data_IF_757837367727
#
_entry.id   IF_757837367727
#
_cell.length_a   1.000
_cell.length_b   1.000
_cell.length_c   1.000
_cell.angle_alpha   90.00
_cell.angle_beta   90.00
_cell.angle_gamma   90.00
#
_symmetry.space_group_name_H-M   'P 1'
#
loop_
_entity.id
_entity.type
_entity.pdbx_description
1 polymer ?
#
# COMPACT_ATOMS: atom_id res chain seq x y z
N UNK A 1 26.08 -12.64 3.94
CA UNK A 1 25.70 -12.65 5.60
C UNK A 1 24.59 -13.25 5.51
N UNK A 2 24.61 -14.20 7.16
CA UNK A 2 23.60 -14.57 7.41
C UNK A 2 22.92 -13.60 8.64
N UNK A 3 21.90 -12.73 8.24
CA UNK A 3 21.35 -12.33 9.60
C UNK A 3 20.95 -13.25 10.59
N UNK A 4 21.24 -13.91 11.69
CA UNK A 4 20.99 -14.66 13.02
C UNK A 4 19.92 -14.01 13.25
N UNK A 5 18.82 -15.12 12.68
CA UNK A 5 17.57 -15.01 13.29
C UNK A 5 17.19 -14.17 14.50
N UNK A 6 18.20 -14.57 15.89
CA UNK A 6 18.32 -14.14 16.74
C UNK A 6 18.47 -12.48 16.90
N UNK A 7 18.62 -11.77 16.03
CA UNK A 7 19.10 -10.50 15.72
C UNK A 7 17.67 -9.80 15.80
N UNK A 8 16.87 -10.81 14.65
CA UNK A 8 15.53 -10.24 14.31
C UNK A 8 14.22 -10.02 15.26
N UNK A 9 15.03 -11.31 16.19
CA UNK A 9 13.83 -11.60 17.66
C UNK A 9 14.21 -10.50 18.34
N UNK A 10 15.43 -9.92 18.60
CA UNK A 10 15.83 -9.22 19.69
C UNK A 10 14.90 -7.79 19.00
N UNK A 11 15.48 -7.44 17.86
CA UNK A 11 15.16 -6.47 17.27
C UNK A 11 13.28 -5.87 16.96
N UNK A 12 12.98 -6.98 17.13
CA UNK A 12 11.62 -7.31 17.23
C UNK A 12 10.83 -7.23 18.62
N UNK A 13 11.69 -7.58 19.94
CA UNK A 13 10.95 -7.78 21.31
C UNK A 13 11.72 -6.23 21.47
N UNK A 14 12.43 -5.54 21.26
CA UNK A 14 12.91 -3.49 21.34
C UNK A 14 12.29 -2.72 21.04
N UNK A 15 11.21 -3.54 19.62
CA UNK A 15 10.36 -2.27 19.13
C UNK A 15 9.22 -2.77 19.97
N UNK A 16 8.75 -3.88 20.18
CA UNK A 16 7.83 -4.26 21.42
C UNK A 16 7.92 -3.27 22.42
N UNK A 17 8.85 -3.45 23.32
CA UNK A 17 9.56 -2.48 24.44
C UNK A 17 8.89 -0.82 24.19
N UNK A 18 9.62 -0.64 23.40
CA UNK A 18 9.58 0.70 23.22
C UNK A 18 8.12 0.91 22.60
N UNK A 19 7.58 0.31 21.85
CA UNK A 19 6.11 0.64 21.64
C UNK A 19 4.73 0.72 23.26
N UNK A 20 5.09 -0.26 23.41
CA UNK A 20 4.71 -0.58 25.11
C UNK A 20 5.02 0.47 25.84
N UNK A 21 5.83 1.34 25.96
CA UNK A 21 6.71 2.39 26.87
C UNK A 21 5.72 3.77 26.29
N UNK A 22 4.57 3.94 25.36
CA UNK A 22 4.35 5.06 24.85
C UNK A 22 3.07 6.01 25.41
N UNK A 23 2.86 6.56 25.95
CA UNK A 23 1.26 6.82 26.14
C UNK A 23 0.41 6.92 25.41
N UNK A 24 0.98 6.92 24.37
CA UNK A 24 -0.38 6.62 23.09
C UNK A 24 0.06 5.31 22.26
N UNK A 25 0.50 3.96 23.05
CA UNK A 25 0.77 2.78 22.67
C UNK A 25 -0.71 2.14 21.42
N UNK A 26 -1.62 2.73 21.44
CA UNK A 26 -2.83 2.32 20.90
C UNK A 26 -2.76 2.78 19.37
N UNK A 27 -2.56 4.17 19.36
CA UNK A 27 -3.05 5.03 18.20
C UNK A 27 -2.25 4.44 16.67
N UNK A 28 -0.72 3.41 17.64
CA UNK A 28 0.01 3.02 16.11
C UNK A 28 -0.61 1.73 15.74
N UNK A 29 -1.72 0.57 16.73
CA UNK A 29 -1.93 -0.41 16.19
C UNK A 29 -3.20 0.08 15.22
N UNK A 30 -4.15 1.41 15.87
CA UNK A 30 -5.17 1.81 15.23
C UNK A 30 -4.60 2.22 14.05
N UNK A 31 -3.64 3.04 13.84
CA UNK A 31 -3.56 3.11 12.21
C UNK A 31 -2.96 2.43 11.60
N UNK A 32 -2.92 1.16 11.88
CA UNK A 32 -1.96 -0.32 11.23
C UNK A 32 -3.49 -0.57 10.68
N UNK A 33 -4.07 -0.99 11.37
CA UNK A 33 -5.36 -1.55 11.15
C UNK A 33 -6.05 -0.80 10.47
N UNK A 34 -6.28 0.53 10.01
CA UNK A 34 -7.03 1.22 9.12
C UNK A 34 -6.23 1.14 8.22
N UNK A 35 -4.91 1.37 8.14
CA UNK A 35 -4.33 1.34 6.47
C UNK A 35 -4.20 0.32 5.59
N UNK A 36 -3.98 -1.27 7.04
CA UNK A 36 -4.47 -2.30 6.20
C UNK A 36 -5.94 -2.56 5.73
N UNK A 37 -7.00 -1.92 6.38
CA UNK A 37 -8.32 -2.00 5.11
C UNK A 37 -8.39 -0.89 4.31
N UNK A 38 -7.88 0.18 4.06
CA UNK A 38 -8.16 1.16 3.59
C UNK A 38 -7.13 0.79 1.65
N UNK A 39 -5.95 0.23 2.56
CA UNK A 39 -5.35 -1.15 1.10
C UNK A 39 -6.21 -2.30 0.83
N UNK A 40 -6.87 -2.80 1.36
CA UNK A 40 -7.81 -4.31 1.05
C UNK A 40 -8.96 -3.34 0.16
N UNK A 41 -9.45 -2.21 1.05
CA UNK A 41 -10.79 -1.63 -0.12
C UNK A 41 -10.48 -1.08 -1.07
N UNK A 42 -8.91 -0.46 -1.28
CA UNK A 42 -8.31 0.07 -2.52
C UNK A 42 -8.32 -1.04 -3.38
N UNK A 43 -7.87 -1.67 -3.34
CA UNK A 43 -7.36 -3.33 -3.99
C UNK A 43 -8.62 -3.85 -4.51
N UNK A 44 -9.80 -3.80 -3.98
CA UNK A 44 -11.02 -4.49 -4.32
C UNK A 44 -11.68 -3.07 -5.64
N UNK A 45 -11.71 -2.42 -5.11
CA UNK A 45 -11.82 -1.00 -6.14
C UNK A 45 -11.46 -1.43 -7.80
N UNK A 46 -9.71 -1.25 -7.16
CA UNK A 46 -9.03 -1.35 -8.64
C UNK A 46 -9.05 -2.75 -9.48
N UNK A 47 -9.94 -3.98 -8.83
CA UNK A 47 -10.19 -5.08 -9.36
C UNK A 47 -11.16 -4.73 -9.84
N UNK A 48 -12.44 -4.09 -8.98
CA UNK A 48 -13.70 -4.22 -10.52
C UNK A 48 -13.18 -2.83 -11.23
N UNK A 49 -12.76 -2.23 -11.03
CA UNK A 49 -12.14 -1.16 -12.32
C UNK A 49 -11.89 -1.77 -13.55
N UNK A 50 -10.63 -2.65 -12.74
CA UNK A 50 -9.72 -3.75 -14.02
C UNK A 50 -10.78 -4.56 -14.77
N UNK A 51 -12.17 -5.18 -14.22
CA UNK A 51 -12.86 -5.94 -14.75
C UNK A 51 -13.82 -4.74 -15.53
N UNK A 52 -14.38 -3.88 -15.16
CA UNK A 52 -15.37 -2.72 -16.06
C UNK A 52 -14.53 -2.44 -17.10
N UNK A 53 -13.28 -2.22 -16.85
CA UNK A 53 -12.41 -1.79 -18.26
C UNK A 53 -12.12 -2.92 -19.53
N UNK A 54 -11.67 -4.24 -18.98
CA UNK A 54 -12.06 -4.88 -19.51
C UNK A 54 -13.46 -5.57 -20.22
N UNK A 55 -14.28 -5.37 -19.99
CA UNK A 55 -15.98 -5.66 -20.23
C UNK A 55 -16.07 -4.50 -21.67
N UNK A 56 -15.68 -2.89 -21.20
CA UNK A 56 -15.61 -1.79 -21.97
C UNK A 56 -14.60 -2.43 -23.22
N UNK A 57 -13.68 -2.83 -23.08
CA UNK A 57 -12.79 -2.66 -24.22
C UNK A 57 -13.12 -3.85 -24.97
N UNK A 58 -13.88 -5.02 -24.72
CA UNK A 58 -13.91 -5.94 -25.15
C UNK A 58 -13.67 -6.23 -26.90
N UNK A 59 -13.85 -4.98 -27.91
CA UNK A 59 -14.32 -4.88 -29.12
C UNK A 59 -13.04 -4.06 -29.41
N UNK A 60 -11.79 -3.52 -29.19
CA UNK A 60 -10.68 -3.11 -29.09
C UNK A 60 -9.54 -4.04 -29.23
N UNK A 61 -8.85 -3.85 -30.62
CA UNK A 61 -7.60 -4.96 -30.54
C UNK A 61 -6.37 -4.26 -30.08
N UNK A 62 -6.30 -3.03 -30.13
CA UNK A 62 -5.42 -2.61 -29.65
C UNK A 62 -5.26 -1.38 -28.98
N UNK A 63 -4.65 -1.19 -27.38
CA UNK A 63 -4.79 -0.05 -26.89
C UNK A 63 -3.12 0.63 -26.77
N UNK A 64 -3.38 1.38 -26.46
CA UNK A 64 -1.93 2.52 -26.75
C UNK A 64 -1.41 2.30 -24.73
N UNK A 65 0.14 2.19 -24.59
CA UNK A 65 0.44 1.81 -23.37
C UNK A 65 0.57 3.24 -22.63
N UNK A 66 0.40 4.41 -23.43
CA UNK A 66 0.14 5.97 -23.11
C UNK A 66 -1.47 5.89 -22.28
N UNK A 67 -2.18 5.28 -23.27
CA UNK A 67 -3.79 5.07 -22.25
C UNK A 67 -4.00 4.74 -21.23
N UNK A 68 -3.33 3.05 -21.11
CA UNK A 68 -3.14 2.37 -20.25
C UNK A 68 -2.61 2.90 -19.04
N UNK A 69 -1.56 4.20 -18.79
CA UNK A 69 -1.10 4.65 -17.74
C UNK A 69 -2.17 5.66 -17.35
N UNK A 70 -2.76 6.81 -17.67
CA UNK A 70 -3.66 7.31 -17.55
C UNK A 70 -4.84 6.42 -16.82
N UNK A 71 -4.98 5.58 -17.71
CA UNK A 71 -6.43 4.79 -16.94
C UNK A 71 -6.48 4.07 -15.60
N UNK A 72 -4.78 4.17 -15.48
CA UNK A 72 -4.60 3.53 -13.94
C UNK A 72 -4.48 4.72 -13.14
N UNK A 73 -4.00 5.46 -13.71
CA UNK A 73 -4.02 6.95 -12.61
C UNK A 73 -5.27 7.24 -12.55
N UNK A 74 -6.40 7.50 -13.33
CA UNK A 74 -7.80 7.74 -13.36
C UNK A 74 -8.14 6.67 -12.13
N UNK A 75 -7.70 5.20 -11.82
CA UNK A 75 -8.58 4.44 -11.21
C UNK A 75 -8.08 4.65 -9.67
N UNK A 76 -6.68 5.10 -9.55
CA UNK A 76 -6.13 5.58 -8.58
C UNK A 76 -6.41 6.85 -7.66
N UNK A 77 -7.29 7.94 -8.54
CA UNK A 77 -7.67 8.76 -8.24
C UNK A 77 -9.34 8.32 -7.77
N UNK A 78 -10.05 7.83 -8.44
CA UNK A 78 -11.16 7.29 -8.48
C UNK A 78 -11.69 6.45 -6.70
N UNK A 79 -10.50 5.51 -6.71
CA UNK A 79 -10.04 4.65 -5.87
C UNK A 79 -10.17 5.70 -4.81
N UNK A 80 -8.99 6.12 -4.40
CA UNK A 80 -9.31 7.37 -3.13
C UNK A 80 -10.05 8.58 -2.77
N UNK A 81 -10.87 8.37 -3.95
CA UNK A 81 -12.08 9.11 -3.36
C UNK A 81 -13.33 8.09 -3.00
N UNK A 82 -13.53 6.93 -3.40
CA UNK A 82 -14.34 5.61 -3.14
C UNK A 82 -13.83 5.42 -1.36
N UNK A 83 -12.34 5.53 -1.19
CA UNK A 83 -11.73 4.92 0.35
C UNK A 83 -12.22 5.86 0.79
N UNK A 84 -11.90 7.76 1.02
CA UNK A 84 -12.49 8.64 1.58
C UNK A 84 -14.10 8.53 1.87
N UNK A 85 -14.70 8.17 1.04
CA UNK A 85 -16.15 8.37 1.03
C UNK A 85 -16.18 7.24 2.58
N UNK A 86 -16.16 6.05 2.26
CA UNK A 86 -15.73 4.93 3.43
C UNK A 86 -15.04 5.64 4.56
N UNK A 87 -14.03 6.18 4.57
CA UNK A 87 -13.53 6.71 5.85
C UNK A 87 -14.87 7.67 6.13
N UNK A 88 -15.16 8.28 5.83
CA UNK A 88 -16.20 9.18 6.21
C UNK A 88 -17.47 8.71 6.94
N UNK A 89 -17.99 7.43 6.25
CA UNK A 89 -19.10 6.72 6.95
C UNK A 89 -18.34 6.12 8.14
N UNK A 90 -17.19 5.70 7.74
CA UNK A 90 -16.58 5.16 9.64
C UNK A 90 -16.35 6.18 10.24
N UNK A 91 -16.33 7.22 10.05
CA UNK A 91 -16.21 8.12 10.95
C UNK A 91 -17.18 8.89 11.95
N UNK A 92 -18.43 8.39 11.36
CA UNK A 92 -19.31 8.45 12.58
C UNK A 92 -19.68 7.25 13.15
N UNK A 93 -18.98 6.27 13.42
CA UNK A 93 -18.89 5.15 14.22
C UNK A 93 -17.06 5.56 15.41
N UNK A 94 -16.80 5.84 14.55
CA UNK A 94 -15.04 6.20 14.86
C UNK A 94 -14.30 6.98 14.78
N UNK A 95 -14.11 7.90 15.37
CA UNK A 95 -13.19 9.34 15.26
C UNK A 95 -11.82 9.35 15.13
N UNK A 96 -11.61 9.41 13.84
CA UNK A 96 -10.33 9.74 13.90
C UNK A 96 -9.51 10.31 14.38
N UNK A 97 -8.22 10.39 14.87
CA UNK A 97 -7.19 11.45 15.46
C UNK A 97 -6.43 11.64 14.79
N UNK A 98 -6.11 13.07 14.33
CA UNK A 98 -4.86 13.72 13.67
C UNK A 98 -3.58 12.52 13.66
N UNK A 99 -3.03 12.50 15.17
CA UNK A 99 -2.23 11.05 15.23
C UNK A 99 -2.41 9.98 14.20
N UNK A 100 -3.14 9.39 14.37
CA UNK A 100 -3.72 8.39 13.77
C UNK A 100 -3.42 8.25 12.09
N UNK A 101 -3.91 9.85 11.65
CA UNK A 101 -4.03 9.90 9.85
C UNK A 101 -2.44 10.10 9.63
N UNK A 102 -1.71 10.91 10.56
CA UNK A 102 -0.20 11.15 10.28
C UNK A 102 0.33 9.93 10.10
N UNK A 103 0.05 8.75 11.22
CA UNK A 103 0.77 7.50 11.22
C UNK A 103 0.56 6.68 9.74
N UNK A 104 -0.87 6.99 9.54
CA UNK A 104 -1.23 5.96 8.27
C UNK A 104 -0.03 6.54 7.22
N UNK A 105 0.22 8.23 7.04
CA UNK A 105 0.62 8.48 5.85
C UNK A 105 1.56 8.02 5.98
N UNK A 106 2.45 8.03 6.97
CA UNK A 106 3.98 7.32 7.54
C UNK A 106 3.85 6.40 7.25
N UNK A 107 2.99 5.52 7.31
CA UNK A 107 3.45 3.95 7.21
C UNK A 107 2.96 3.46 5.48
N UNK A 108 2.36 4.21 4.77
CA UNK A 108 2.25 4.35 3.57
C UNK A 108 3.47 4.96 2.30
N UNK A 109 3.98 6.37 2.94
CA UNK A 109 5.03 6.91 2.64
C UNK A 109 6.66 5.64 3.01
N UNK A 110 6.81 5.25 3.94
CA UNK A 110 7.77 4.18 4.19
C UNK A 110 7.49 3.18 3.44
N UNK A 111 6.53 2.32 3.26
CA UNK A 111 6.77 1.15 2.52
C UNK A 111 6.82 1.64 0.83
N UNK A 112 6.33 2.40 0.59
CA UNK A 112 6.40 2.90 -0.99
C UNK A 112 7.90 2.94 -0.85
N UNK A 113 8.86 3.79 -0.17
CA UNK A 113 9.81 4.07 -0.26
C UNK A 113 10.95 2.29 0.10
N UNK A 114 10.00 1.57 0.68
CA UNK A 114 11.07 0.24 1.12
C UNK A 114 11.04 -0.69 -0.18
N UNK A 115 9.40 -0.47 -0.82
CA UNK A 115 9.04 -1.13 -2.22
C UNK A 115 9.89 -0.41 -3.48
N UNK A 116 10.05 0.63 -3.71
CA UNK A 116 10.89 1.39 -4.37
C UNK A 116 12.58 0.82 -4.21
N UNK A 117 13.34 0.80 -2.93
CA UNK A 117 14.78 0.34 -3.02
C UNK A 117 14.88 -0.36 -3.44
N UNK A 118 13.90 -1.49 -2.67
CA UNK A 118 13.98 -3.41 -3.11
C UNK A 118 13.70 -3.14 -4.59
N UNK A 119 13.16 -2.91 -5.02
CA UNK A 119 12.69 -3.15 -6.85
C UNK A 119 13.90 -2.12 -7.33
N UNK A 120 14.86 -1.32 -6.90
CA UNK A 120 16.18 -0.85 -7.86
C UNK A 120 16.85 -1.39 -7.13
N UNK A 121 16.94 -2.37 -6.17
CA UNK A 121 18.11 -2.98 -5.69
C UNK A 121 18.07 -4.18 -6.63
N UNK A 122 16.63 -5.14 -6.58
CA UNK A 122 16.81 -6.09 -7.20
C UNK A 122 16.64 -6.07 -8.67
N UNK A 123 15.87 -5.53 -9.14
CA UNK A 123 16.20 -5.09 -11.02
C UNK A 123 17.72 -5.47 -11.28
N UNK A 124 18.28 -4.55 -10.37
CA UNK A 124 19.85 -4.42 -10.68
C UNK A 124 20.34 -6.01 -11.01
N UNK A 125 20.24 -6.92 -9.85
CA UNK A 125 20.54 -7.89 -9.30
C UNK A 125 19.98 -8.80 -10.38
N UNK A 126 18.79 -9.19 -11.14
CA UNK A 126 19.00 -9.60 -11.95
C UNK A 126 19.45 -9.55 -13.38
N UNK A 127 19.79 -8.64 -13.64
CA UNK A 127 21.00 -8.11 -14.31
C UNK A 127 22.38 -8.78 -14.22
N UNK A 128 22.54 -8.98 -13.23
CA UNK A 128 24.09 -9.72 -13.08
C UNK A 128 24.13 -10.84 -12.62
N UNK A 129 24.12 -11.98 -13.77
CA UNK A 129 23.79 -13.20 -13.89
C UNK A 129 24.74 -14.32 -12.61
N UNK A 130 24.38 -14.76 -11.50
CA UNK A 130 25.11 -15.34 -10.57
C UNK A 130 24.72 -15.87 -9.17
N UNK A 131 23.85 -14.86 -8.62
CA UNK A 131 23.32 -15.34 -7.28
C UNK A 131 21.93 -15.39 -7.16
N UNK A 132 21.39 -16.44 -8.22
CA UNK A 132 19.74 -17.11 -8.14
C UNK A 132 19.42 -18.14 -7.97
N UNK A 133 20.30 -19.13 -7.12
CA UNK A 133 19.94 -20.51 -6.51
C UNK A 133 19.42 -20.17 -4.85
N UNK A 134 18.97 -19.30 -4.60
CA UNK A 134 18.37 -19.28 -3.23
C UNK A 134 16.74 -18.78 -3.18
N UNK A 135 16.07 -18.31 -4.43
CA UNK A 135 14.47 -18.20 -4.06
C UNK A 135 14.24 -19.04 -5.48
N UNK A 136 14.31 -20.55 -5.05
CA UNK A 136 13.27 -21.62 -5.71
C UNK A 136 12.14 -22.10 -4.46
N UNK A 137 11.18 -20.95 -4.20
CA UNK A 137 10.23 -21.39 -3.08
C UNK A 137 9.11 -20.86 -3.84
N UNK A 138 8.10 -21.17 -4.12
CA UNK A 138 6.82 -20.40 -4.26
C UNK A 138 6.66 -19.66 -5.85
N UNK A 139 6.33 -20.36 -7.08
CA UNK A 139 5.90 -19.71 -8.36
C UNK A 139 4.17 -19.78 -8.39
N UNK A 140 3.79 -18.88 -7.12
CA UNK A 140 2.26 -18.95 -6.98
C UNK A 140 1.60 -17.17 -7.16
N UNK A 141 3.26 -16.17 -7.03
CA UNK A 141 3.28 -14.72 -6.46
C UNK A 141 4.41 -14.21 -7.38
N UNK A 142 4.15 -13.75 -8.85
CA UNK A 142 5.27 -13.15 -9.08
C UNK A 142 4.97 -11.67 -8.49
N UNK A 143 6.24 -11.32 -7.16
CA UNK A 143 6.17 -10.26 -7.09
C UNK A 143 5.88 -8.80 -8.32
N UNK A 144 6.33 -8.50 -9.46
CA UNK A 144 6.28 -7.93 -10.41
C UNK A 144 4.45 -7.56 -10.53
N UNK A 145 3.81 -8.68 -10.62
CA UNK A 145 2.61 -8.05 -10.63
C UNK A 145 1.65 -8.10 -9.28
N UNK A 146 1.92 -8.53 -8.38
CA UNK A 146 1.43 -8.13 -6.84
C UNK A 146 1.62 -6.33 -6.52
N UNK A 147 2.99 -6.19 -7.03
CA UNK A 147 3.31 -4.81 -7.54
C UNK A 147 2.84 -4.15 -7.85
N UNK A 148 2.02 -4.31 -9.48
CA UNK A 148 1.64 -3.48 -9.96
C UNK A 148 0.00 -3.83 -9.43
N UNK A 149 -0.23 -4.69 -8.82
CA UNK A 149 -1.82 -4.37 -8.01
C UNK A 149 -1.98 -3.47 -6.75
N UNK A 150 -0.60 -3.57 -5.99
CA UNK A 150 -0.63 -3.17 -4.34
C UNK A 150 -0.06 -1.88 -4.71
N UNK A 151 0.86 -1.43 -5.42
CA UNK A 151 1.14 0.21 -5.68
C UNK A 151 0.31 0.90 -5.80
N UNK A 152 -0.89 0.76 -6.55
CA UNK A 152 -1.27 2.15 -6.78
C UNK A 152 -2.25 1.93 -5.55
N UNK A 153 -2.96 0.73 -4.90
CA UNK A 153 -3.37 1.13 -3.35
C UNK A 153 -2.74 1.72 -2.71
N UNK A 154 -1.88 1.73 -2.94
CA UNK A 154 -0.70 2.68 -1.33
C UNK A 154 -1.27 4.04 -1.68
N UNK A 155 -0.90 4.78 -3.01
CA UNK A 155 -1.07 6.28 -3.37
C UNK A 155 -2.93 6.23 -3.48
N UNK A 156 -4.02 5.56 -3.63
CA UNK A 156 -4.77 5.71 -3.16
C UNK A 156 -5.54 5.73 -1.94
N UNK A 157 -5.30 4.78 -0.39
CA UNK A 157 -5.33 5.33 0.52
C UNK A 157 -4.63 6.25 1.16
N UNK A 158 -3.52 6.77 0.37
CA UNK A 158 -2.66 7.90 0.84
C UNK A 158 -4.12 9.47 0.56
N UNK A 159 -4.60 9.77 -1.23
CA UNK A 159 -5.16 10.42 -1.32
C UNK A 159 -6.58 10.69 -0.33
N UNK A 160 -7.22 9.21 -0.11
CA UNK A 160 -7.70 9.32 1.08
C UNK A 160 -7.97 9.78 1.93
N UNK A 161 -6.72 9.44 2.72
CA UNK A 161 -6.28 10.00 4.05
C UNK A 161 -5.76 11.58 3.90
N UNK A 162 -5.47 11.88 2.84
CA UNK A 162 -5.49 13.67 2.71
C UNK A 162 -6.73 14.58 2.77
N UNK A 163 -7.20 13.34 1.54
CA UNK A 163 -8.88 14.59 1.38
C UNK A 163 -9.76 14.46 2.96
N UNK A 164 -9.30 13.18 3.69
CA UNK A 164 -10.32 13.42 4.87
C UNK A 164 -9.66 14.05 5.74
N UNK A 165 -8.10 14.14 6.13
CA UNK A 165 -8.14 15.85 6.67
C UNK A 165 -8.28 16.87 6.19
N UNK A 166 -8.57 16.82 5.14
CA UNK A 166 -8.89 18.26 4.74
C UNK A 166 -10.15 18.63 5.25
N UNK A 167 -11.02 17.81 5.01
CA UNK A 167 -12.23 17.31 5.62
C UNK A 167 -12.26 17.79 6.42
N UNK A 168 -11.59 17.34 7.95
CA UNK A 168 -11.66 17.39 9.12
C UNK A 168 -10.92 18.63 9.74
N UNK A 169 -10.11 19.78 8.40
CA UNK A 169 -9.03 21.08 8.62
C UNK A 169 -8.12 20.88 9.42
N UNK A 170 -7.50 19.25 9.70
CA UNK A 170 -6.54 19.00 10.32
C UNK A 170 -4.98 19.49 9.52
N UNK A 171 -5.22 20.14 8.09
CA UNK A 171 -4.13 20.57 7.30
C UNK A 171 -4.99 21.71 6.19
#
# INVERSE_FOLDING_TARGET
MQVTTYFVIAAVILAIIIIFRSERKFEFLKAAILFIIQVFFSTINFLIFFVIAFLLMHDRDSVSLGNLFLLLAMFVVFSGIFVYWGMRLAAHVFKFSTTTLTLIEYYIQWSLIYVTVYQAIFSNVKKISSIAHFIRVGNFLDPNLAIVLILPSFISAWIAVILYKKHIKAI
#
